data_IF_826314894118
#
_entry.id   IF_826314894118
#
_cell.length_a   1.000
_cell.length_b   1.000
_cell.length_c   1.000
_cell.angle_alpha   90.00
_cell.angle_beta   90.00
_cell.angle_gamma   90.00
#
_symmetry.space_group_name_H-M   'P 1'
#
loop_
_entity.id
_entity.type
_entity.pdbx_description
1 polymer ?
#
# COMPACT_ATOMS: atom_id res chain seq x y z
N UNK A 1 -32.64 -57.81 15.51
CA UNK A 1 -32.69 -56.52 16.65
C UNK A 1 -31.38 -56.37 16.97
N UNK A 2 -30.42 -57.72 17.21
CA UNK A 2 -29.23 -57.54 17.49
C UNK A 2 -28.33 -56.31 16.34
N UNK A 3 -28.59 -56.72 14.96
CA UNK A 3 -28.04 -56.47 13.95
C UNK A 3 -27.72 -54.93 13.74
N UNK A 4 -29.35 -54.22 14.08
CA UNK A 4 -29.88 -53.26 13.93
C UNK A 4 -28.52 -52.33 14.90
N UNK A 5 -28.99 -52.65 16.44
CA UNK A 5 -28.44 -52.55 17.16
C UNK A 5 -26.66 -52.18 16.91
N UNK A 6 -26.15 -53.20 16.22
CA UNK A 6 -24.38 -53.07 15.79
C UNK A 6 -24.09 -52.39 14.54
N UNK A 7 -25.26 -52.20 13.62
CA UNK A 7 -25.42 -51.30 12.58
C UNK A 7 -25.17 -49.52 13.00
N UNK A 8 -25.97 -49.55 13.76
CA UNK A 8 -26.00 -48.39 14.31
C UNK A 8 -24.95 -47.56 15.71
N UNK A 9 -24.11 -48.82 16.14
CA UNK A 9 -22.64 -48.51 16.51
C UNK A 9 -21.82 -48.45 15.31
N UNK A 10 -21.76 -49.04 14.76
CA UNK A 10 -20.40 -49.11 13.48
C UNK A 10 -20.50 -47.40 12.80
N UNK A 11 -22.08 -47.55 12.39
CA UNK A 11 -22.31 -45.89 11.52
C UNK A 11 -22.14 -44.83 12.52
N UNK A 12 -22.30 -44.43 13.67
CA UNK A 12 -21.77 -43.78 14.77
C UNK A 12 -20.09 -44.02 14.62
N UNK A 13 -19.83 -44.52 14.81
CA UNK A 13 -18.29 -44.85 14.98
C UNK A 13 -17.44 -43.85 13.39
N UNK A 14 -18.15 -44.27 12.46
CA UNK A 14 -18.20 -43.57 10.96
C UNK A 14 -18.04 -41.99 11.18
N UNK A 15 -19.51 -41.53 11.39
CA UNK A 15 -19.33 -40.18 11.75
C UNK A 15 -18.25 -39.53 12.62
N UNK A 16 -17.99 -40.30 13.87
CA UNK A 16 -17.00 -39.63 14.46
C UNK A 16 -15.81 -39.64 13.79
N UNK A 17 -15.16 -41.08 13.07
CA UNK A 17 -14.56 -39.95 12.29
C UNK A 17 -14.67 -39.29 11.32
N UNK A 18 -15.95 -39.61 10.46
CA UNK A 18 -15.66 -38.28 9.46
C UNK A 18 -15.69 -36.92 10.07
N UNK A 19 -16.80 -36.46 11.39
CA UNK A 19 -16.44 -35.43 11.87
C UNK A 19 -14.78 -34.81 12.27
N UNK A 20 -14.13 -35.93 13.34
CA UNK A 20 -12.65 -35.64 13.41
C UNK A 20 -11.49 -35.35 12.36
N UNK A 21 -12.00 -35.91 11.54
CA UNK A 21 -11.24 -35.08 10.09
C UNK A 21 -11.87 -34.16 9.62
N UNK A 22 -13.00 -33.80 9.57
CA UNK A 22 -13.30 -32.49 9.35
C UNK A 22 -12.65 -31.23 10.10
N UNK A 23 -13.06 -31.78 11.28
CA UNK A 23 -12.03 -30.90 12.45
C UNK A 23 -10.57 -30.55 12.04
N UNK A 24 -9.97 -31.42 11.85
CA UNK A 24 -9.02 -31.70 11.38
C UNK A 24 -8.45 -30.68 9.97
N UNK A 25 -9.09 -30.66 9.20
CA UNK A 25 -9.39 -29.72 7.94
C UNK A 25 -9.34 -28.50 8.37
N UNK A 26 -10.11 -28.05 9.52
CA UNK A 26 -10.44 -26.97 9.77
C UNK A 26 -9.51 -25.97 10.54
N UNK A 27 -8.81 -26.75 11.22
CA UNK A 27 -7.02 -26.80 11.96
C UNK A 27 -7.09 -26.18 11.01
N UNK A 28 -6.04 -27.04 10.37
CA UNK A 28 -4.95 -27.41 9.62
C UNK A 28 -4.81 -26.11 8.33
N UNK A 29 -5.78 -26.28 7.46
CA UNK A 29 -6.39 -25.43 6.20
C UNK A 29 -7.18 -24.24 6.31
N UNK A 30 -7.82 -23.92 7.94
CA UNK A 30 -8.27 -22.41 7.82
C UNK A 30 -7.77 -21.89 8.56
N UNK A 31 -7.61 -22.48 10.36
CA UNK A 31 -7.47 -21.83 11.29
C UNK A 31 -5.42 -21.33 11.87
N UNK A 32 -4.85 -21.98 11.13
CA UNK A 32 -3.70 -22.01 11.41
C UNK A 32 -2.64 -20.92 10.36
N UNK A 33 -3.84 -21.78 8.76
CA UNK A 33 -3.37 -20.79 7.31
C UNK A 33 -3.88 -19.07 7.88
N UNK A 34 -5.39 -19.31 8.61
CA UNK A 34 -5.41 -17.86 8.87
C UNK A 34 -4.55 -16.83 9.93
N UNK A 35 -3.81 -17.91 11.06
CA UNK A 35 -2.89 -16.99 11.96
C UNK A 35 -1.63 -16.12 10.87
N UNK A 36 -1.25 -17.50 9.90
CA UNK A 36 -0.27 -17.10 9.27
C UNK A 36 -0.30 -15.75 8.15
N UNK A 37 -1.80 -15.75 7.58
CA UNK A 37 -2.19 -14.89 6.93
C UNK A 37 -2.42 -13.29 7.66
N UNK A 38 -2.96 -13.23 8.77
CA UNK A 38 -3.00 -11.85 9.44
C UNK A 38 -1.42 -11.46 10.18
N UNK A 39 -0.22 -12.40 10.39
CA UNK A 39 0.75 -12.12 10.38
C UNK A 39 1.73 -11.59 9.21
N UNK A 40 1.44 -11.77 7.90
CA UNK A 40 1.63 -11.61 6.74
C UNK A 40 1.31 -10.48 6.40
N UNK A 41 -0.32 -10.24 6.13
CA UNK A 41 -0.60 -8.62 6.40
C UNK A 41 -0.36 -7.65 6.96
N UNK A 42 -0.36 -7.90 8.40
CA UNK A 42 0.32 -6.89 9.25
C UNK A 42 1.70 -6.22 8.85
N UNK A 43 2.69 -7.70 8.62
CA UNK A 43 4.49 -7.31 7.99
C UNK A 43 4.03 -6.64 6.85
N UNK A 44 3.09 -6.65 6.14
CA UNK A 44 2.89 -6.09 4.59
C UNK A 44 2.59 -4.51 4.68
N UNK A 45 1.87 -4.47 5.35
CA UNK A 45 1.00 -3.16 5.93
C UNK A 45 2.27 -2.15 6.62
N UNK A 46 2.87 -2.79 7.24
CA UNK A 46 4.26 -2.05 7.51
C UNK A 46 4.98 -1.44 6.97
N UNK A 47 5.68 -2.46 6.22
CA UNK A 47 6.50 -2.35 5.10
C UNK A 47 5.83 -1.05 3.79
N UNK A 48 5.01 -1.32 3.98
CA UNK A 48 3.96 -0.18 2.92
C UNK A 48 3.80 1.41 3.43
N UNK A 49 3.31 0.96 4.69
CA UNK A 49 3.38 2.54 5.23
C UNK A 49 4.44 3.15 5.63
N UNK A 50 5.84 2.34 5.87
CA UNK A 50 7.33 2.90 6.04
C UNK A 50 7.84 3.13 4.58
N UNK A 51 7.56 2.20 3.38
CA UNK A 51 8.21 2.73 2.16
C UNK A 51 7.42 4.40 1.45
N UNK A 52 5.73 4.47 1.99
CA UNK A 52 5.45 5.75 1.51
C UNK A 52 5.68 6.82 2.81
N UNK A 53 5.88 6.99 3.84
CA UNK A 53 6.32 7.73 4.78
C UNK A 53 7.42 8.31 3.80
N UNK A 54 8.93 7.31 3.72
CA UNK A 54 9.85 7.67 3.31
C UNK A 54 10.03 8.56 1.85
N UNK A 55 9.04 8.03 0.78
CA UNK A 55 8.68 9.01 -0.13
C UNK A 55 7.79 10.28 0.06
N UNK A 56 6.73 10.06 0.93
CA UNK A 56 6.64 11.66 1.70
C UNK A 56 7.21 12.80 2.19
N UNK A 57 8.10 12.11 2.67
CA UNK A 57 9.24 12.97 3.75
C UNK A 57 10.15 13.26 2.30
N UNK A 58 10.50 12.89 1.16
CA UNK A 58 11.26 12.85 0.19
C UNK A 58 10.38 14.35 -0.45
N UNK A 59 9.44 13.82 -0.75
CA UNK A 59 8.38 15.00 -1.57
C UNK A 59 8.60 16.27 -0.45
N UNK A 60 8.21 16.26 1.05
CA UNK A 60 8.31 17.40 1.45
C UNK A 60 9.10 18.24 1.61
N UNK A 61 10.62 17.71 1.45
CA UNK A 61 12.20 18.17 1.53
C UNK A 61 12.36 18.64 0.11
N UNK A 62 11.73 18.50 -0.98
CA UNK A 62 11.20 18.96 -2.20
C UNK A 62 10.76 20.53 -2.38
N UNK A 63 9.52 20.58 -1.80
CA UNK A 63 9.11 21.43 -1.51
C UNK A 63 9.48 22.35 -0.53
N UNK A 64 10.36 22.16 0.28
CA UNK A 64 11.05 23.41 0.82
C UNK A 64 12.23 23.43 0.10
N UNK A 65 12.73 22.83 -0.50
CA UNK A 65 13.65 23.28 -1.03
C UNK A 65 13.01 24.54 -2.74
N UNK A 66 11.91 23.93 -3.14
CA UNK A 66 11.19 25.11 -3.50
C UNK A 66 11.10 26.50 -2.90
N UNK A 67 10.67 26.19 -1.66
CA UNK A 67 10.52 27.89 -0.88
C UNK A 67 12.05 28.64 -0.59
N UNK A 68 12.72 27.78 -0.21
CA UNK A 68 14.44 28.14 0.02
C UNK A 68 15.05 28.88 -1.36
N UNK A 69 14.80 28.21 -2.43
CA UNK A 69 15.32 28.67 -3.74
C UNK A 69 14.28 29.71 -4.25
N UNK A 70 13.34 29.84 -4.71
CA UNK A 70 12.47 30.43 -4.44
C UNK A 70 12.82 31.91 -3.70
N UNK A 71 12.73 31.98 -2.97
CA UNK A 71 12.93 33.17 -1.79
C UNK A 71 14.95 33.78 -2.22
N UNK A 72 15.31 32.90 -2.49
CA UNK A 72 17.12 33.45 -2.89
C UNK A 72 17.13 33.73 -4.71
N UNK A 73 16.20 33.53 -5.38
CA UNK A 73 16.10 33.94 -6.59
C UNK A 73 15.16 35.90 -6.24
N UNK A 74 14.18 35.70 -5.73
CA UNK A 74 13.65 37.21 -5.53
C UNK A 74 14.49 37.84 -5.05
N UNK A 75 15.31 37.89 -3.73
CA UNK A 75 16.24 38.24 -2.77
C UNK A 75 17.53 38.82 -3.96
N UNK A 76 18.07 37.92 -4.97
CA UNK A 76 19.30 37.91 -5.65
C UNK A 76 18.57 38.84 -7.22
N UNK A 77 17.46 39.47 -7.59
CA UNK A 77 16.40 39.40 -8.84
C UNK A 77 16.38 41.25 -8.03
N UNK A 78 15.89 41.29 -7.17
CA UNK A 78 15.57 42.51 -6.98
C UNK A 78 17.06 43.28 -6.24
N UNK A 79 18.01 42.59 -5.96
CA UNK A 79 19.14 43.41 -6.08
C UNK A 79 19.76 43.70 -7.01
N UNK A 80 19.20 42.85 -8.24
CA UNK A 80 20.19 42.93 -9.61
C UNK A 80 19.30 43.81 -10.56
N UNK A 81 17.63 43.85 -10.17
CA UNK A 81 17.14 45.44 -10.69
C UNK A 81 17.52 46.67 -10.10
N UNK A 82 17.80 47.12 -8.64
CA UNK A 82 17.99 48.20 -8.38
C UNK A 82 19.77 48.49 -8.96
N UNK A 83 20.18 47.88 -9.28
CA UNK A 83 21.87 48.27 -10.03
C UNK A 83 21.88 48.28 -11.72
N UNK A 84 20.43 47.54 -12.31
CA UNK A 84 20.10 47.82 -13.45
C UNK A 84 19.26 49.57 -13.50
N UNK A 85 18.70 49.60 -12.85
CA UNK A 85 18.27 51.04 -12.63
C UNK A 85 19.08 52.05 -13.03
N UNK A 86 20.31 51.88 -11.47
CA UNK A 86 21.37 52.87 -11.00
C UNK A 86 22.36 53.29 -12.39
N UNK A 87 22.57 51.65 -13.27
CA UNK A 87 23.42 51.76 -14.81
C UNK A 87 22.78 52.63 -15.51
N UNK A 88 21.44 52.71 -15.55
CA UNK A 88 20.88 53.22 -16.47
C UNK A 88 21.09 54.87 -16.52
N UNK A 89 20.42 54.92 -14.88
CA UNK A 89 20.63 56.21 -14.57
C UNK A 89 22.26 57.16 -14.98
N UNK A 90 22.76 56.34 -14.92
CA UNK A 90 24.03 56.88 -14.70
C UNK A 90 24.44 57.13 -16.83
N UNK A 91 24.40 55.86 -17.17
CA UNK A 91 24.56 56.23 -18.32
C UNK A 91 23.46 57.38 -19.31
N UNK A 92 22.51 57.58 -19.08
CA UNK A 92 21.58 58.61 -19.26
C UNK A 92 22.33 59.88 -19.38
N UNK A 93 23.13 59.94 -17.56
CA UNK A 93 24.10 60.92 -17.53
C UNK A 93 25.08 61.36 -18.18
N UNK A 94 25.70 60.28 -18.69
CA UNK A 94 26.69 60.69 -19.44
C UNK A 94 26.19 60.96 -21.13
N UNK A 95 25.37 60.13 -21.51
CA UNK A 95 24.76 60.79 -22.74
C UNK A 95 24.38 61.78 -22.97
N UNK A 96 23.45 62.48 -22.43
CA UNK A 96 23.06 64.10 -21.91
C UNK A 96 24.32 65.27 -22.05
N UNK A 97 25.76 64.25 -21.85
CA UNK A 97 27.15 65.15 -21.66
C UNK A 97 26.99 66.18 -20.26
N UNK A 98 25.71 66.16 -19.62
CA UNK A 98 25.31 67.10 -18.02
C UNK A 98 26.10 66.54 -17.01
N UNK A 99 27.42 66.83 -16.91
CA UNK A 99 28.27 66.74 -16.27
C UNK A 99 27.65 67.77 -14.87
N UNK A 100 27.57 67.81 -13.99
CA UNK A 100 27.31 68.56 -12.17
C UNK A 100 28.26 69.20 -12.51
N UNK A 101 27.47 70.50 -12.37
CA UNK A 101 28.92 71.60 -12.41
C UNK A 101 30.09 71.38 -11.59
N UNK A 102 30.13 70.37 -10.48
CA UNK A 102 30.98 69.72 -9.57
C UNK A 102 31.18 68.12 -9.95
N UNK A 103 31.37 67.92 -11.20
CA UNK A 103 31.78 66.25 -11.61
C UNK A 103 32.19 66.23 -12.49
N UNK A 104 33.47 65.66 -12.72
CA UNK A 104 34.14 65.48 -14.06
C UNK A 104 33.83 64.44 -14.75
N UNK A 105 33.82 64.55 -16.68
CA UNK A 105 33.25 63.57 -17.53
C UNK A 105 33.98 62.37 -16.65
N UNK A 106 35.41 62.27 -16.66
CA UNK A 106 36.23 61.03 -16.17
C UNK A 106 35.76 60.31 -15.03
N UNK A 107 35.38 61.39 -13.92
CA UNK A 107 34.41 60.78 -12.74
C UNK A 107 33.51 59.89 -13.28
N UNK A 108 32.58 60.27 -13.86
CA UNK A 108 31.81 59.65 -14.15
C UNK A 108 31.38 58.23 -15.20
N UNK A 109 32.74 58.12 -16.10
CA UNK A 109 33.21 57.38 -16.73
C UNK A 109 33.62 56.42 -15.77
N UNK A 110 34.73 56.68 -14.74
CA UNK A 110 34.47 55.28 -14.24
C UNK A 110 33.80 55.30 -13.16
N UNK A 111 32.99 56.21 -12.55
CA UNK A 111 31.65 55.19 -11.88
C UNK A 111 30.54 54.45 -12.62
N UNK A 112 30.78 54.85 -14.21
CA UNK A 112 30.01 53.80 -15.10
C UNK A 112 30.49 52.52 -15.06
N UNK A 113 32.04 52.48 -15.51
CA UNK A 113 32.79 51.26 -15.02
C UNK A 113 32.29 49.80 -14.28
N UNK A 114 32.57 50.70 -13.17
CA UNK A 114 32.28 50.58 -11.26
C UNK A 114 30.81 49.47 -11.40
N UNK A 115 30.14 50.63 -11.86
CA UNK A 115 28.19 50.26 -11.82
C UNK A 115 28.17 49.06 -13.01
N UNK A 116 28.97 49.15 -14.11
CA UNK A 116 28.72 48.21 -14.94
C UNK A 116 29.18 46.83 -14.67
N UNK A 117 30.18 46.73 -14.16
CA UNK A 117 30.58 45.57 -13.74
C UNK A 117 30.39 44.88 -12.09
N UNK A 118 29.79 45.92 -11.47
CA UNK A 118 29.16 45.32 -10.56
C UNK A 118 27.47 44.57 -10.94
N UNK A 119 26.62 45.30 -11.98
CA UNK A 119 25.90 44.94 -12.76
C UNK A 119 25.97 43.64 -12.88
N UNK A 120 26.74 43.43 -14.27
CA UNK A 120 27.34 41.93 -14.25
C UNK A 120 27.37 40.76 -13.53
N UNK A 121 28.15 40.96 -12.58
CA UNK A 121 27.85 40.47 -11.36
C UNK A 121 26.96 39.99 -10.64
N UNK A 122 25.90 40.78 -10.55
CA UNK A 122 24.49 40.57 -9.75
C UNK A 122 23.90 39.96 -10.80
N UNK A 123 23.95 40.15 -11.94
CA UNK A 123 22.82 40.02 -13.16
C UNK A 123 23.14 38.02 -13.21
N UNK A 124 24.96 38.02 -13.16
CA UNK A 124 25.17 36.34 -13.21
C UNK A 124 24.41 35.41 -11.79
N UNK A 125 24.39 36.65 -10.39
CA UNK A 125 24.14 35.92 -9.53
C UNK A 125 22.18 35.42 -9.54
N UNK A 126 21.49 36.86 -10.21
CA UNK A 126 20.23 36.34 -10.34
C UNK A 126 19.81 35.20 -11.38
N UNK A 127 20.90 35.18 -12.38
CA UNK A 127 20.58 34.01 -13.01
C UNK A 127 21.02 32.50 -12.66
N UNK A 128 22.16 32.44 -12.07
CA UNK A 128 22.51 31.44 -11.23
C UNK A 128 20.62 30.80 -10.38
N UNK A 129 20.52 31.74 -9.29
CA UNK A 129 19.36 31.66 -8.15
C UNK A 129 18.34 31.24 -9.18
N UNK A 130 17.84 31.70 -10.36
CA UNK A 130 16.82 31.74 -11.45
C UNK A 130 16.47 30.18 -11.76
N UNK A 131 17.88 29.72 -11.86
CA UNK A 131 18.10 28.27 -12.87
C UNK A 131 18.33 26.98 -11.72
N UNK A 132 18.33 27.64 -9.99
CA UNK A 132 18.62 26.49 -9.18
C UNK A 132 16.91 26.53 -8.77
N UNK A 133 16.37 27.61 -8.86
CA UNK A 133 14.63 28.01 -8.60
C UNK A 133 14.22 26.87 -9.63
N UNK A 134 14.19 26.93 -10.53
CA UNK A 134 13.62 26.06 -11.89
C UNK A 134 13.73 24.64 -11.96
N UNK A 135 15.17 24.35 -11.68
CA UNK A 135 15.77 23.04 -11.63
C UNK A 135 15.02 22.01 -9.78
N UNK A 136 14.25 23.43 -9.00
CA UNK A 136 13.71 22.68 -7.80
C UNK A 136 12.70 22.52 -7.59
N UNK A 137 11.64 23.42 -8.53
CA UNK A 137 10.56 23.27 -9.01
C UNK A 137 10.31 21.82 -10.19
N UNK A 138 11.21 21.56 -11.19
CA UNK A 138 11.00 20.44 -11.90
C UNK A 138 11.03 19.06 -10.72
N UNK A 139 12.30 19.58 -9.89
CA UNK A 139 12.41 17.97 -9.18
C UNK A 139 11.24 17.99 -8.24
N UNK A 140 10.45 19.18 -7.64
CA UNK A 140 9.40 18.84 -6.67
C UNK A 140 8.20 17.91 -7.87
N UNK A 141 7.87 18.90 -8.97
CA UNK A 141 7.04 18.28 -9.81
C UNK A 141 6.89 16.94 -9.98
N UNK A 142 8.48 16.38 -10.85
CA UNK A 142 8.83 15.02 -10.83
C UNK A 142 8.31 14.06 -9.49
N UNK A 143 8.97 14.44 -8.02
CA UNK A 143 8.68 13.60 -6.79
C UNK A 143 6.94 13.69 -6.87
N UNK A 144 6.32 14.61 -6.79
CA UNK A 144 4.65 15.14 -7.01
C UNK A 144 4.13 13.34 -7.57
N UNK A 145 4.53 13.78 -9.16
CA UNK A 145 4.00 13.13 -9.87
C UNK A 145 4.36 11.55 -9.50
N UNK A 146 5.73 11.04 -8.79
CA UNK A 146 5.53 9.78 -8.56
C UNK A 146 5.11 9.45 -7.40
N UNK A 147 4.66 10.07 -6.26
CA UNK A 147 4.46 9.95 -5.55
C UNK A 147 2.87 9.41 -5.13
N UNK A 148 2.30 10.64 -6.13
CA UNK A 148 0.90 9.83 -6.13
C UNK A 148 0.30 8.90 -7.32
N UNK A 149 1.25 9.07 -8.64
CA UNK A 149 1.21 7.52 -9.66
C UNK A 149 1.66 6.90 -9.34
N UNK A 150 2.83 6.50 -8.50
CA UNK A 150 3.49 5.11 -8.05
C UNK A 150 3.19 4.96 -6.61
N UNK A 151 4.35 5.56 -6.12
CA UNK A 151 3.98 5.14 -4.39
C UNK A 151 2.74 4.90 -4.38
N UNK A 152 1.81 5.67 -4.14
CA UNK A 152 0.95 5.84 -3.54
C UNK A 152 0.02 4.91 -3.95
N UNK A 153 -0.20 4.29 -5.21
CA UNK A 153 -0.73 3.30 -5.87
C UNK A 153 -0.26 2.52 -5.62
N UNK A 154 1.07 1.63 -5.72
CA UNK A 154 1.71 0.62 -5.27
C UNK A 154 1.54 0.06 -3.40
N UNK A 155 1.61 1.31 -2.72
CA UNK A 155 1.02 1.05 -1.54
C UNK A 155 -0.61 0.74 -1.11
N UNK A 156 -1.18 1.07 -1.79
CA UNK A 156 -2.73 0.72 -2.06
C UNK A 156 -3.12 -0.79 -2.25
N UNK A 157 -2.05 -1.27 -3.49
CA UNK A 157 -2.19 -2.58 -4.08
C UNK A 157 -1.49 -3.22 -2.60
N UNK A 158 -0.92 -2.83 -2.47
CA UNK A 158 0.16 -4.06 -1.74
C UNK A 158 -0.73 -4.46 -0.55
N UNK A 159 -1.11 -3.05 -0.17
CA UNK A 159 -1.57 -3.14 1.26
C UNK A 159 -2.72 -4.55 1.84
N UNK A 160 -3.34 -4.92 0.32
CA UNK A 160 -4.25 -5.88 0.39
C UNK A 160 -3.73 -7.51 0.85
N UNK A 161 -2.53 -7.56 0.61
CA UNK A 161 -1.96 -8.94 0.83
C UNK A 161 -2.49 -10.17 0.44
N UNK A 162 -2.69 -10.22 -0.50
CA UNK A 162 -3.76 -11.22 -1.19
C UNK A 162 -5.14 -12.16 0.03
N UNK A 163 -5.10 -10.88 0.93
CA UNK A 163 -6.37 -11.70 2.25
C UNK A 163 -7.53 -12.17 1.24
N UNK A 164 -8.11 -11.61 0.56
CA UNK A 164 -9.20 -11.68 -0.35
C UNK A 164 -9.29 -13.22 -1.02
N UNK A 165 -8.17 -13.71 -2.12
CA UNK A 165 -8.17 -14.92 -2.39
C UNK A 165 -8.18 -15.69 -1.55
N UNK A 166 -7.55 -15.77 -0.14
CA UNK A 166 -6.90 -16.59 0.55
C UNK A 166 -8.32 -17.02 1.55
N UNK A 167 -9.27 -15.84 1.96
CA UNK A 167 -10.38 -15.80 2.43
C UNK A 167 -11.44 -16.49 2.06
N UNK A 168 -11.67 -16.03 0.04
CA UNK A 168 -12.24 -17.03 -0.43
C UNK A 168 -11.73 -18.68 -0.42
N UNK A 169 -10.39 -19.24 -0.53
CA UNK A 169 -9.71 -20.36 -0.31
C UNK A 169 -10.66 -21.03 1.15
N UNK A 170 -10.18 -20.13 2.01
CA UNK A 170 -11.14 -20.89 3.14
C UNK A 170 -12.35 -21.30 2.99
N UNK A 171 -13.29 -20.20 2.79
CA UNK A 171 -14.62 -20.21 2.59
C UNK A 171 -14.97 -21.58 1.38
N UNK A 172 -14.27 -21.74 0.13
CA UNK A 172 -14.20 -23.11 -0.49
C UNK A 172 -13.96 -24.09 0.46
N UNK A 173 -12.89 -24.47 1.28
CA UNK A 173 -12.87 -25.68 2.03
C UNK A 173 -13.44 -25.85 3.13
N UNK A 174 -14.15 -24.48 3.75
CA UNK A 174 -15.39 -24.80 4.45
C UNK A 174 -16.66 -25.29 4.35
N UNK A 175 -16.47 -25.08 2.68
CA UNK A 175 -18.07 -25.35 2.08
C UNK A 175 -18.15 -26.91 2.20
N UNK A 176 -16.97 -26.98 1.51
CA UNK A 176 -16.63 -28.59 1.03
C UNK A 176 -16.38 -29.58 2.32
N UNK A 177 -15.81 -29.42 2.49
CA UNK A 177 -15.57 -30.32 3.84
C UNK A 177 -16.75 -30.52 5.02
N UNK A 178 -17.75 -29.83 4.95
CA UNK A 178 -19.39 -29.48 5.52
C UNK A 178 -19.90 -30.46 4.83
N UNK A 179 -19.81 -30.21 3.09
CA UNK A 179 -20.63 -31.13 2.14
C UNK A 179 -19.95 -32.54 2.40
N UNK A 180 -19.06 -33.01 2.42
CA UNK A 180 -18.67 -34.18 2.98
C UNK A 180 -19.43 -34.92 4.37
N UNK A 181 -19.22 -34.00 5.11
CA UNK A 181 -19.62 -34.47 6.40
C UNK A 181 -20.90 -34.34 6.41
N UNK A 182 -22.03 -33.52 5.54
CA UNK A 182 -23.05 -33.87 5.85
C UNK A 182 -23.40 -35.10 4.84
N UNK A 183 -23.09 -35.57 3.35
CA UNK A 183 -23.00 -36.58 2.97
C UNK A 183 -22.60 -37.82 3.53
N UNK A 184 -21.59 -37.99 4.16
CA UNK A 184 -20.99 -39.32 4.99
C UNK A 184 -22.44 -39.53 5.95
N UNK A 185 -22.80 -38.43 6.75
CA UNK A 185 -23.98 -38.21 7.45
C UNK A 185 -25.30 -38.64 6.72
N UNK A 186 -25.52 -38.09 5.74
CA UNK A 186 -27.16 -39.16 4.91
C UNK A 186 -26.95 -40.52 4.52
N UNK A 187 -25.49 -40.80 4.39
CA UNK A 187 -25.26 -42.11 4.15
C UNK A 187 -25.55 -43.21 5.23
N UNK A 188 -24.65 -42.89 6.43
CA UNK A 188 -24.93 -43.56 7.79
C UNK A 188 -26.05 -43.78 7.75
N UNK A 189 -27.32 -42.87 8.18
CA UNK A 189 -28.36 -42.61 8.32
C UNK A 189 -29.58 -44.12 7.17
N UNK A 190 -29.14 -43.36 5.91
CA UNK A 190 -29.71 -44.37 5.42
C UNK A 190 -29.57 -45.86 5.68
N UNK A 191 -28.43 -45.92 5.56
CA UNK A 191 -27.73 -47.59 5.71
C UNK A 191 -28.88 -47.88 7.39
N UNK A 192 -28.49 -47.02 8.32
CA UNK A 192 -29.42 -47.61 9.73
C UNK A 192 -31.16 -47.67 9.16
N UNK A 193 -31.69 -46.91 8.96
CA UNK A 193 -32.88 -46.66 7.84
C UNK A 193 -33.21 -47.91 7.34
N UNK A 194 -32.91 -48.54 6.43
CA UNK A 194 -33.02 -49.49 5.34
C UNK A 194 -32.35 -50.70 6.53
N UNK A 195 -31.63 -51.00 7.26
CA UNK A 195 -30.81 -51.94 8.35
C UNK A 195 -32.72 -52.07 8.92
N UNK A 196 -33.23 -50.81 9.71
CA UNK A 196 -33.98 -51.28 10.58
C UNK A 196 -35.66 -51.47 9.91
N UNK A 197 -35.45 -50.85 8.72
CA UNK A 197 -36.69 -52.03 7.95
C UNK A 197 -36.94 -53.16 7.88
N UNK A 198 -35.88 -53.60 7.90
CA UNK A 198 -35.65 -55.31 7.63
C UNK A 198 -36.18 -55.90 8.74
N UNK A 199 -36.71 -55.15 10.39
CA UNK A 199 -37.28 -56.07 11.41
C UNK A 199 -38.58 -56.45 10.96
N UNK A 200 -38.94 -57.55 10.93
CA UNK A 200 -39.94 -58.63 10.79
C UNK A 200 -40.26 -59.38 12.14
N UNK A 201 -41.69 -59.12 12.74
CA UNK A 201 -42.23 -60.12 14.05
C UNK A 201 -41.89 -61.77 13.58
N UNK A 202 -41.95 -61.96 13.02
CA UNK A 202 -41.31 -63.46 12.38
C UNK A 202 -40.01 -63.68 12.98
N UNK A 203 -39.28 -62.75 12.22
CA UNK A 203 -37.87 -63.59 12.23
C UNK A 203 -37.05 -62.96 13.46
N UNK A 204 -37.84 -62.34 14.59
CA UNK A 204 -37.24 -62.15 16.02
C UNK A 204 -37.75 -63.52 16.80
N UNK A 205 -38.47 -63.88 16.69
CA UNK A 205 -39.82 -65.28 17.10
C UNK A 205 -38.44 -66.59 17.28
N UNK A 206 -38.18 -66.53 15.59
CA UNK A 206 -37.27 -67.81 15.29
C UNK A 206 -35.54 -67.80 16.27
N UNK A 207 -35.48 -66.58 16.37
CA UNK A 207 -34.05 -66.29 16.96
C UNK A 207 -34.54 -66.31 18.64
N UNK A 208 -35.36 -66.30 19.05
CA UNK A 208 -35.89 -66.61 20.77
C UNK A 208 -36.18 -67.94 20.86
N UNK A 209 -36.54 -68.71 19.98
CA UNK A 209 -36.60 -70.25 19.89
C UNK A 209 -35.24 -70.89 19.55
N UNK A 210 -34.38 -70.44 18.77
CA UNK A 210 -33.07 -71.04 19.02
C UNK A 210 -32.37 -71.09 19.86
N UNK A 211 -32.47 -69.96 20.64
CA UNK A 211 -31.68 -69.58 22.00
C UNK A 211 -32.20 -70.44 22.99
N UNK A 212 -33.20 -71.01 23.13
CA UNK A 212 -33.86 -71.70 24.13
C UNK A 212 -33.79 -73.43 24.40
N UNK A 213 -33.26 -73.90 22.89
CA UNK A 213 -33.58 -75.25 22.40
C UNK A 213 -31.81 -75.78 22.48
N UNK A 214 -30.69 -75.11 23.00
CA UNK A 214 -29.27 -75.61 23.29
C UNK A 214 -29.74 -75.70 24.89
#
# INVERSE_FOLDING_TARGET
>A
MWNVWRTVLEENEKLARARLAAVEVFQQQIADEAKFLRQHKLNVAKKCTDTLAQAHKELQTTVIDVDKTKKLYFDEEHTAHDVRDKAKDIEEKLKKKKGSFFQSITSLQKNSAKVSSRRDQLEEKSTGARNDYLLSIAAANAHQNRYFLVELQNCMLSMEAAVYEKVSEFLTFMGRTELLTCSATQHSFGKIRDQAQQLTRTTTCNACTCTTLC
#
